data_IF_326953885541
#
_entry.id   IF_326953885541
#
_cell.length_a   1.000
_cell.length_b   1.000
_cell.length_c   1.000
_cell.angle_alpha   90.00
_cell.angle_beta   90.00
_cell.angle_gamma   90.00
#
_symmetry.space_group_name_H-M   'P 1'
#
loop_
_entity.id
_entity.type
_entity.pdbx_description
1 polymer ?
#
# COMPACT_ATOMS: atom_id res chain seq x y z
N UNK A 1 1.95 -23.24 -18.20
CA UNK A 1 2.32 -22.04 -18.35
C UNK A 1 0.60 -21.30 -18.31
N UNK A 2 0.71 -21.43 -16.61
CA UNK A 2 -1.33 -21.18 -16.52
C UNK A 2 -0.55 -19.18 -15.25
N UNK A 3 -1.35 -17.87 -16.18
CA UNK A 3 -1.78 -17.05 -15.14
C UNK A 3 -1.47 -17.24 -14.10
N UNK A 4 -0.36 -15.84 -14.01
CA UNK A 4 0.01 -15.25 -12.72
C UNK A 4 -1.49 -14.32 -12.53
N UNK A 5 -2.63 -14.31 -11.29
CA UNK A 5 -3.57 -13.82 -11.18
C UNK A 5 -2.93 -12.71 -11.04
N UNK A 6 -3.47 -11.94 -12.23
CA UNK A 6 -3.17 -10.00 -12.09
C UNK A 6 -4.67 -10.02 -11.44
N UNK A 7 -3.96 -9.84 -9.96
CA UNK A 7 -4.83 -9.04 -8.75
C UNK A 7 -4.57 -7.75 -9.66
N UNK A 8 -6.23 -7.03 -10.24
CA UNK A 8 -6.29 -5.82 -10.67
C UNK A 8 -6.59 -5.09 -9.57
N UNK A 9 -4.95 -4.49 -9.40
CA UNK A 9 -5.48 -3.40 -8.15
C UNK A 9 -6.54 -2.40 -8.67
N UNK A 10 -7.20 -2.34 -7.56
CA UNK A 10 -8.44 -1.49 -7.84
C UNK A 10 -7.69 0.26 -7.44
N UNK A 11 -6.45 -0.03 -6.69
CA UNK A 11 -5.97 1.39 -6.55
C UNK A 11 -4.73 1.59 -7.35
N UNK A 12 -3.91 1.42 -8.20
CA UNK A 12 -2.68 0.85 -8.54
C UNK A 12 -1.81 1.63 -7.84
N UNK A 13 -2.37 3.49 -7.68
CA UNK A 13 -1.21 4.53 -7.29
C UNK A 13 -0.60 4.33 -6.11
N UNK A 14 -1.31 3.41 -5.09
CA UNK A 14 -0.72 3.51 -4.11
C UNK A 14 -0.26 1.96 -3.72
N UNK A 15 -1.54 1.14 -3.91
CA UNK A 15 -1.43 -0.56 -3.85
C UNK A 15 0.03 -1.25 -4.22
N UNK A 16 0.54 -0.68 -5.24
CA UNK A 16 1.90 -1.51 -5.83
C UNK A 16 2.60 -1.44 -4.78
N UNK A 17 3.06 -0.31 -4.19
CA UNK A 17 4.33 -0.04 -3.21
C UNK A 17 3.33 -1.13 -2.02
N UNK A 18 2.58 -0.32 -1.34
CA UNK A 18 1.75 -1.41 -0.38
C UNK A 18 2.23 -2.90 -0.47
N UNK A 19 1.70 -3.59 -1.72
CA UNK A 19 2.08 -4.68 -2.15
C UNK A 19 3.36 -5.39 -1.75
N UNK A 20 4.01 -4.29 -2.89
CA UNK A 20 5.62 -4.71 -2.13
C UNK A 20 6.07 -4.74 -0.77
N UNK A 21 5.62 -4.04 -0.29
CA UNK A 21 6.38 -4.10 1.04
C UNK A 21 5.39 -5.29 2.07
N UNK A 22 4.24 -5.85 1.59
CA UNK A 22 3.85 -6.86 2.36
C UNK A 22 4.53 -8.29 1.66
N UNK A 23 5.07 -8.08 0.77
CA UNK A 23 5.85 -9.26 -0.03
C UNK A 23 7.40 -9.19 0.50
N UNK A 24 7.89 -8.26 1.01
CA UNK A 24 9.31 -8.08 1.46
C UNK A 24 9.66 -8.98 2.30
N UNK A 25 10.58 -10.02 1.99
CA UNK A 25 11.51 -11.06 3.33
C UNK A 25 12.23 -10.67 3.91
N UNK A 26 12.73 -9.68 3.11
CA UNK A 26 14.35 -9.11 3.71
C UNK A 26 14.31 -8.14 4.16
N UNK A 27 14.63 -8.26 5.74
CA UNK A 27 14.35 -7.27 6.78
C UNK A 27 15.31 -6.08 6.42
N UNK A 28 16.54 -5.91 5.58
CA UNK A 28 17.19 -4.89 5.03
C UNK A 28 16.39 -3.64 4.38
N UNK A 29 15.43 -4.38 3.19
CA UNK A 29 14.64 -3.81 2.36
C UNK A 29 13.38 -3.24 3.19
N UNK A 30 12.66 -4.12 3.72
CA UNK A 30 11.33 -3.96 4.29
C UNK A 30 11.31 -2.40 4.92
N UNK A 31 11.78 -1.84 5.71
CA UNK A 31 12.27 -0.20 6.05
C UNK A 31 12.05 0.37 4.69
N UNK A 32 12.96 0.47 3.77
CA UNK A 32 12.89 1.17 2.46
C UNK A 32 11.76 0.82 1.55
N UNK A 33 11.12 -0.46 1.23
CA UNK A 33 9.61 -1.10 1.34
C UNK A 33 8.28 0.12 2.02
N UNK A 34 8.57 -0.23 3.48
CA UNK A 34 7.66 0.69 4.24
C UNK A 34 7.29 1.79 3.76
N UNK A 35 8.65 2.27 4.01
CA UNK A 35 8.67 3.95 3.39
C UNK A 35 8.10 4.23 2.26
N UNK A 36 8.38 3.80 1.34
CA UNK A 36 7.58 4.13 -0.31
C UNK A 36 6.49 3.40 -0.21
N UNK A 37 5.98 2.29 0.30
CA UNK A 37 4.03 2.53 0.42
C UNK A 37 3.56 3.51 1.41
N UNK A 38 3.86 3.92 2.29
CA UNK A 38 3.67 5.20 3.38
C UNK A 38 3.89 6.47 2.03
N UNK A 39 4.53 6.76 1.67
CA UNK A 39 4.93 7.78 1.08
C UNK A 39 3.69 7.80 -0.19
N UNK A 40 3.91 6.47 -0.98
CA UNK A 40 2.32 6.55 -1.90
C UNK A 40 1.00 6.38 -1.62
N UNK A 41 0.89 6.32 -0.32
CA UNK A 41 -0.22 6.35 0.22
C UNK A 41 -0.61 7.76 0.82
N UNK A 42 0.52 8.53 1.33
CA UNK A 42 0.38 9.89 1.57
C UNK A 42 -0.01 10.65 0.29
N UNK A 43 0.70 10.33 -0.91
CA UNK A 43 -0.08 11.40 -1.79
C UNK A 43 -1.31 11.20 -2.54
N UNK A 44 -1.61 9.83 -2.49
CA UNK A 44 -3.26 9.68 -3.23
C UNK A 44 -4.27 10.43 -1.56
N UNK A 45 -3.68 10.50 -0.40
CA UNK A 45 -4.48 10.88 0.23
C UNK A 45 -4.43 12.96 -0.06
N UNK A 46 -3.33 13.63 -0.28
CA UNK A 46 -3.93 14.81 -0.82
C UNK A 46 -4.73 14.91 -2.36
N UNK A 47 -4.44 13.58 -3.19
CA UNK A 47 -5.55 13.89 -4.30
C UNK A 47 -6.94 13.15 -3.21
N UNK A 48 -6.92 12.40 -2.68
CA UNK A 48 -8.34 11.89 -2.27
C UNK A 48 -8.99 13.31 -0.90
N UNK A 49 -8.45 14.25 -0.59
CA UNK A 49 -8.80 15.35 -0.08
C UNK A 49 -10.21 15.98 -0.27
N UNK A 50 -10.18 15.88 -2.23
CA UNK A 50 -11.73 16.64 -2.82
C UNK A 50 -12.24 15.80 -3.28
N UNK A 51 -11.92 14.56 -2.92
CA UNK A 51 -13.00 13.66 -3.69
C UNK A 51 -13.94 12.72 -2.03
N UNK A 52 -15.14 12.24 -2.75
CA UNK A 52 -16.11 11.39 -1.91
C UNK A 52 -15.86 10.14 -1.78
N UNK A 53 -14.86 9.51 -1.89
CA UNK A 53 -14.53 7.61 -2.19
C UNK A 53 -14.56 7.13 -0.76
N UNK A 54 -15.23 7.28 -0.19
CA UNK A 54 -15.30 6.59 1.13
C UNK A 54 -14.63 5.24 0.71
N UNK A 55 -14.86 4.15 0.09
CA UNK A 55 -14.22 3.39 -0.24
C UNK A 55 -12.60 2.88 -0.24
N UNK A 56 -12.34 3.78 -1.40
CA UNK A 56 -10.64 3.80 -1.08
C UNK A 56 -10.13 4.49 0.07
N UNK A 57 -10.80 5.56 0.69
CA UNK A 57 -10.39 6.01 1.98
C UNK A 57 -9.95 5.04 3.12
N UNK A 58 -11.29 4.12 3.42
CA UNK A 58 -11.51 2.54 3.88
C UNK A 58 -10.13 1.91 3.83
N UNK A 59 -9.72 1.43 2.92
CA UNK A 59 -8.65 0.48 1.95
C UNK A 59 -7.52 1.17 2.46
N UNK A 60 -7.25 2.44 2.50
CA UNK A 60 -6.29 3.26 2.94
C UNK A 60 -5.70 3.22 4.16
N UNK A 61 -6.59 3.21 5.01
CA UNK A 61 -7.03 3.28 6.91
C UNK A 61 -6.11 1.80 6.74
N UNK A 62 -7.03 0.96 6.43
CA UNK A 62 -6.43 -0.58 6.64
C UNK A 62 -4.93 -0.83 6.17
N UNK A 63 -4.39 -0.32 4.90
CA UNK A 63 -3.23 -0.45 4.81
C UNK A 63 -2.31 0.31 5.58
N UNK A 64 -2.36 1.51 6.44
CA UNK A 64 -1.47 1.85 7.23
C UNK A 64 -1.66 1.47 8.61
N UNK A 65 -2.86 0.66 9.29
CA UNK A 65 -2.75 -0.15 9.81
C UNK A 65 -1.38 -1.33 9.28
N UNK A 66 -1.82 -2.00 9.17
CA UNK A 66 -1.22 -3.22 8.27
C UNK A 66 0.33 -2.51 8.44
N UNK A 67 0.89 -1.18 7.75
CA UNK A 67 1.94 -0.86 7.66
C UNK A 67 3.10 -1.15 9.21
N UNK A 68 2.05 -0.01 10.12
CA UNK A 68 2.17 -0.01 11.34
C UNK A 68 2.79 -1.24 12.01
N UNK A 69 1.63 -2.06 12.02
CA UNK A 69 2.15 -3.69 12.19
C UNK A 69 3.36 -4.29 12.18
N UNK A 70 3.68 -4.46 10.77
CA UNK A 70 5.09 -4.63 10.22
C UNK A 70 6.55 -3.79 10.31
N UNK A 71 6.30 -2.49 10.83
CA UNK A 71 7.24 -1.76 11.55
C UNK A 71 7.92 -2.42 12.73
N UNK A 72 6.56 -2.78 13.37
CA UNK A 72 6.94 -3.43 15.00
C UNK A 72 7.43 -4.86 14.90
N UNK A 73 7.80 -5.42 13.51
CA UNK A 73 8.07 -6.61 13.33
C UNK A 73 10.08 -6.63 13.47
#
# INVERSE_FOLDING_TARGET
MAGAHEIRLRYPEWQVEYTEALLETDPSKLLERLKAAEAAISKRLEFLAGESNHWEGLAIQNALHTLQVLKQQ
#
